data_IF_356138445183
#
_entry.id   IF_356138445183
#
_cell.length_a   1.000
_cell.length_b   1.000
_cell.length_c   1.000
_cell.angle_alpha   90.00
_cell.angle_beta   90.00
_cell.angle_gamma   90.00
#
_symmetry.space_group_name_H-M   'P 1'
#
loop_
_entity.id
_entity.type
_entity.pdbx_description
1 polymer ?
#
# COMPACT_ATOMS: atom_id res chain seq x y z
N UNK A 1 16.17 -81.20 34.94
CA UNK A 1 15.25 -80.94 33.96
C UNK A 1 15.30 -79.39 33.15
N UNK A 2 16.38 -78.93 32.39
CA UNK A 2 17.07 -79.17 31.66
C UNK A 2 16.74 -78.77 30.16
N UNK A 3 17.82 -78.35 29.90
CA UNK A 3 18.38 -77.88 28.48
C UNK A 3 17.22 -76.53 27.41
N UNK A 4 17.62 -75.39 27.24
CA UNK A 4 18.44 -75.31 25.90
C UNK A 4 17.79 -75.69 25.07
N UNK A 5 17.18 -74.32 24.00
CA UNK A 5 17.68 -74.54 22.36
C UNK A 5 17.58 -72.94 22.48
N UNK A 6 18.38 -72.00 21.76
CA UNK A 6 19.17 -70.97 21.38
C UNK A 6 18.40 -71.29 19.30
N UNK A 7 18.77 -70.12 18.95
CA UNK A 7 18.75 -70.15 17.50
C UNK A 7 17.36 -69.64 16.73
N UNK A 8 17.30 -69.06 15.77
CA UNK A 8 17.84 -67.39 14.90
C UNK A 8 16.90 -66.80 13.75
N UNK A 9 17.86 -65.95 13.37
CA UNK A 9 17.21 -65.50 12.08
C UNK A 9 15.60 -64.87 12.27
N UNK A 10 15.73 -63.36 12.15
CA UNK A 10 16.15 -62.09 10.90
C UNK A 10 14.80 -62.41 10.16
N UNK A 11 15.07 -60.88 9.82
CA UNK A 11 13.58 -60.20 9.12
C UNK A 11 12.18 -60.33 8.65
N UNK A 12 11.74 -59.30 9.32
CA UNK A 12 10.68 -58.21 8.05
C UNK A 12 10.26 -57.32 8.75
N UNK A 13 11.03 -55.72 8.81
CA UNK A 13 10.37 -54.83 9.07
C UNK A 13 10.03 -54.10 7.82
N UNK A 14 8.78 -54.43 7.16
CA UNK A 14 8.38 -54.00 5.66
C UNK A 14 7.00 -53.58 6.08
N UNK A 15 6.65 -52.40 5.96
CA UNK A 15 5.28 -52.17 5.28
C UNK A 15 4.00 -51.37 5.85
N UNK A 16 4.09 -50.23 6.91
CA UNK A 16 3.03 -49.59 6.92
C UNK A 16 3.43 -47.80 6.85
N UNK A 17 4.18 -47.76 5.80
CA UNK A 17 4.69 -46.13 5.54
C UNK A 17 4.14 -45.90 4.08
N UNK A 18 3.00 -45.51 4.49
CA UNK A 18 2.07 -44.63 3.07
C UNK A 18 0.84 -43.66 3.89
N UNK A 19 1.05 -42.27 3.46
CA UNK A 19 -0.05 -41.64 3.98
C UNK A 19 0.17 -40.57 5.14
N UNK A 20 1.72 -40.45 4.97
CA UNK A 20 1.49 -39.14 5.67
C UNK A 20 2.35 -38.32 5.17
N UNK A 21 2.12 -36.76 4.77
CA UNK A 21 2.39 -36.03 4.22
C UNK A 21 4.18 -35.65 4.40
N UNK A 22 4.78 -35.51 3.51
CA UNK A 22 6.48 -35.53 3.40
C UNK A 22 6.73 -34.71 5.11
N UNK A 23 7.48 -35.73 5.77
CA UNK A 23 7.96 -34.98 7.04
C UNK A 23 8.71 -34.06 6.85
N UNK A 24 8.46 -33.03 7.67
CA UNK A 24 9.19 -31.70 7.89
C UNK A 24 10.46 -32.34 8.66
N UNK A 25 11.46 -31.98 8.14
CA UNK A 25 12.79 -32.09 8.28
C UNK A 25 13.04 -31.17 9.39
N UNK A 26 13.48 -32.13 10.62
CA UNK A 26 13.19 -32.14 11.59
C UNK A 26 14.20 -31.61 12.30
N UNK A 27 13.97 -29.99 12.43
CA UNK A 27 15.26 -29.17 12.59
C UNK A 27 16.14 -29.59 13.83
N UNK A 28 17.13 -29.74 14.33
CA UNK A 28 17.92 -30.44 14.88
C UNK A 28 17.54 -29.85 16.27
N UNK A 29 17.52 -30.86 17.56
CA UNK A 29 17.19 -30.34 18.82
C UNK A 29 18.43 -29.38 19.10
N UNK A 30 19.29 -29.21 19.06
CA UNK A 30 20.54 -28.01 19.53
C UNK A 30 20.26 -26.59 18.44
N UNK A 31 18.82 -26.39 17.86
CA UNK A 31 19.75 -25.45 16.91
C UNK A 31 18.99 -24.04 17.04
N UNK A 32 18.24 -24.13 18.18
CA UNK A 32 18.42 -22.79 19.37
C UNK A 32 19.55 -22.28 19.86
N UNK A 33 20.12 -23.11 20.54
CA UNK A 33 21.12 -23.05 21.01
C UNK A 33 22.49 -22.85 20.51
N UNK A 34 22.57 -23.80 19.08
CA UNK A 34 23.64 -23.32 17.74
C UNK A 34 23.66 -21.41 17.21
N UNK A 35 22.06 -20.94 17.29
CA UNK A 35 21.40 -20.46 16.88
C UNK A 35 21.93 -18.92 17.87
N UNK A 36 21.50 -19.54 18.88
CA UNK A 36 21.83 -18.12 19.93
C UNK A 36 23.48 -17.84 20.22
N UNK A 37 23.90 -19.35 20.15
CA UNK A 37 25.88 -18.93 20.55
C UNK A 37 26.07 -18.41 19.06
N UNK A 38 25.95 -18.47 18.12
CA UNK A 38 26.10 -17.53 16.70
C UNK A 38 25.92 -16.48 16.57
N UNK A 39 24.55 -16.12 17.57
CA UNK A 39 24.23 -14.51 17.79
C UNK A 39 25.26 -13.58 18.93
N UNK A 40 25.55 -14.64 19.99
CA UNK A 40 26.45 -14.24 20.92
C UNK A 40 28.16 -14.21 20.53
N UNK A 41 28.09 -14.89 19.54
CA UNK A 41 29.55 -14.80 18.74
C UNK A 41 29.74 -13.74 17.65
N UNK A 42 28.21 -13.25 17.06
CA UNK A 42 28.26 -12.08 16.06
C UNK A 42 27.99 -10.59 16.81
N UNK A 43 28.24 -10.64 17.98
CA UNK A 43 28.15 -9.70 18.54
C UNK A 43 29.72 -9.14 19.52
N UNK A 44 31.23 -10.33 18.85
CA UNK A 44 32.20 -10.46 19.72
C UNK A 44 33.07 -9.43 18.70
N UNK A 45 33.65 -8.23 19.08
CA UNK A 45 34.63 -7.56 18.20
C UNK A 45 35.98 -8.65 17.41
N UNK A 46 35.77 -8.30 16.27
CA UNK A 46 36.98 -9.45 15.18
C UNK A 46 35.93 -10.59 14.90
N UNK A 47 34.73 -10.75 15.05
CA UNK A 47 34.13 -12.03 14.83
C UNK A 47 34.21 -11.69 13.17
N UNK A 48 34.41 -13.36 12.53
CA UNK A 48 34.10 -13.87 11.34
C UNK A 48 32.71 -13.75 10.48
N UNK A 49 32.66 -12.60 10.31
CA UNK A 49 31.25 -12.42 9.70
C UNK A 49 30.73 -13.36 8.66
N UNK A 50 31.81 -13.48 7.87
CA UNK A 50 31.64 -14.97 6.21
C UNK A 50 31.37 -16.29 6.87
N UNK A 51 32.20 -16.43 8.04
CA UNK A 51 31.76 -17.66 8.66
C UNK A 51 31.01 -17.91 9.44
N UNK A 52 30.45 -16.58 10.40
CA UNK A 52 28.87 -16.85 11.16
C UNK A 52 27.84 -16.86 9.63
N UNK A 53 28.08 -16.11 9.09
CA UNK A 53 27.09 -15.93 7.78
C UNK A 53 26.40 -16.75 7.62
N UNK A 54 27.73 -17.71 6.90
CA UNK A 54 27.79 -19.54 6.16
C UNK A 54 26.94 -20.34 7.44
N UNK A 55 27.49 -20.43 8.53
CA UNK A 55 26.98 -21.24 9.56
C UNK A 55 24.98 -20.47 9.67
N UNK A 56 24.76 -19.56 9.93
CA UNK A 56 23.07 -19.12 10.31
C UNK A 56 22.61 -19.46 9.12
N UNK A 57 22.95 -19.24 7.69
CA UNK A 57 22.36 -19.18 6.90
C UNK A 57 21.99 -20.87 6.59
N UNK A 58 23.00 -21.93 6.74
CA UNK A 58 23.22 -23.71 7.13
C UNK A 58 21.81 -23.67 8.31
N UNK A 59 21.59 -23.00 9.28
CA UNK A 59 20.74 -23.19 10.68
C UNK A 59 19.23 -22.90 9.47
N UNK A 60 19.17 -22.09 9.01
CA UNK A 60 18.10 -20.98 8.35
C UNK A 60 17.43 -22.46 7.41
N UNK A 61 18.37 -22.78 6.54
CA UNK A 61 17.62 -23.92 5.52
C UNK A 61 17.40 -25.26 6.18
N UNK A 62 18.25 -25.72 7.76
CA UNK A 62 17.22 -26.98 8.00
C UNK A 62 16.10 -26.41 8.99
N UNK A 63 15.95 -25.38 9.65
CA UNK A 63 15.04 -24.76 10.12
C UNK A 63 14.29 -23.54 9.70
N UNK A 64 13.36 -23.94 8.68
CA UNK A 64 12.86 -23.13 8.01
C UNK A 64 11.46 -22.57 8.71
N UNK A 65 10.82 -23.36 10.00
CA UNK A 65 9.08 -23.77 9.84
C UNK A 65 9.11 -23.40 11.73
N UNK A 66 10.99 -23.19 12.34
CA UNK A 66 10.77 -23.65 13.53
C UNK A 66 11.00 -22.40 14.36
N UNK A 67 9.66 -21.69 14.91
CA UNK A 67 9.31 -20.10 15.55
C UNK A 67 10.72 -19.92 16.55
N UNK A 68 11.19 -20.66 17.06
CA UNK A 68 11.81 -20.50 18.25
C UNK A 68 13.76 -20.73 17.52
N UNK A 69 14.10 -20.96 16.73
CA UNK A 69 15.42 -20.70 15.72
C UNK A 69 15.01 -19.80 15.04
N UNK A 70 13.77 -19.36 14.33
CA UNK A 70 13.89 -18.08 13.74
C UNK A 70 13.54 -17.02 14.57
N UNK A 71 13.25 -16.91 15.36
CA UNK A 71 13.25 -15.61 16.28
C UNK A 71 15.01 -15.17 16.74
N UNK A 72 15.66 -15.83 17.05
CA UNK A 72 17.19 -15.88 17.27
C UNK A 72 18.00 -15.57 15.54
N UNK A 73 16.84 -16.03 14.69
CA UNK A 73 18.15 -15.64 12.97
C UNK A 73 17.81 -14.74 12.98
N UNK A 74 16.71 -13.86 13.66
CA UNK A 74 16.05 -12.81 13.08
C UNK A 74 17.12 -11.53 13.28
N UNK A 75 17.42 -11.81 14.50
CA UNK A 75 18.52 -11.20 15.19
C UNK A 75 20.10 -10.82 14.63
N UNK A 76 20.23 -12.23 14.23
CA UNK A 76 21.53 -12.92 14.14
C UNK A 76 21.73 -12.36 12.90
N UNK A 77 20.74 -12.60 11.83
CA UNK A 77 21.18 -11.84 10.40
C UNK A 77 20.65 -10.43 10.02
N UNK A 78 19.87 -10.15 11.05
CA UNK A 78 19.93 -8.55 11.46
C UNK A 78 22.04 -7.87 11.85
N UNK A 79 22.02 -8.27 12.71
CA UNK A 79 23.41 -8.48 13.30
C UNK A 79 24.59 -8.54 12.43
N UNK A 80 24.38 -9.73 11.30
CA UNK A 80 25.12 -9.68 10.96
C UNK A 80 25.01 -9.28 9.65
N UNK A 81 24.03 -8.62 8.44
CA UNK A 81 23.56 -7.39 7.92
C UNK A 81 24.46 -6.01 8.71
N UNK A 82 24.21 -5.67 9.69
CA UNK A 82 25.09 -4.12 10.13
C UNK A 82 26.81 -4.40 10.01
N UNK A 83 27.11 -5.56 9.87
CA UNK A 83 28.55 -6.02 10.12
C UNK A 83 29.36 -6.65 9.05
N UNK A 84 28.59 -6.53 7.78
CA UNK A 84 29.03 -7.00 6.58
C UNK A 84 29.17 -5.60 5.70
N UNK A 85 30.76 -6.26 5.25
CA UNK A 85 32.05 -5.20 4.51
C UNK A 85 31.09 -4.99 3.14
N UNK A 86 30.81 -5.58 2.30
CA UNK A 86 30.07 -5.77 1.19
C UNK A 86 28.25 -5.54 1.45
N UNK A 87 27.80 -4.80 0.84
CA UNK A 87 26.63 -4.00 0.23
C UNK A 87 25.58 -5.06 0.48
N UNK A 88 26.49 -5.85 -1.00
CA UNK A 88 25.64 -7.25 -1.13
C UNK A 88 25.61 -8.07 -0.11
N UNK A 89 26.01 -8.45 0.78
CA UNK A 89 26.13 -9.02 1.69
C UNK A 89 25.31 -8.77 2.65
N UNK A 90 25.27 -7.38 2.99
CA UNK A 90 24.13 -6.72 4.11
C UNK A 90 22.45 -7.03 3.55
N UNK A 91 22.66 -6.87 2.09
CA UNK A 91 21.61 -6.97 1.16
C UNK A 91 20.98 -8.47 1.38
N UNK A 92 21.72 -9.88 1.12
CA UNK A 92 21.41 -11.05 1.59
C UNK A 92 20.84 -11.19 2.93
N UNK A 93 21.30 -10.91 3.90
CA UNK A 93 20.96 -11.09 4.97
C UNK A 93 19.83 -10.09 5.76
N UNK A 94 19.73 -8.80 5.47
CA UNK A 94 18.43 -8.28 5.43
C UNK A 94 17.11 -9.43 4.81
N UNK A 95 17.44 -9.80 3.49
CA UNK A 95 16.27 -10.74 3.67
C UNK A 95 16.47 -11.67 3.90
N UNK A 96 16.95 -12.57 4.76
CA UNK A 96 17.22 -13.26 5.40
C UNK A 96 16.68 -13.62 6.76
N UNK A 97 17.09 -12.47 7.51
CA UNK A 97 16.31 -11.38 8.23
C UNK A 97 14.70 -11.48 8.26
N UNK A 98 14.53 -10.80 7.05
CA UNK A 98 13.09 -10.82 6.66
C UNK A 98 12.06 -12.36 6.76
N UNK A 99 12.83 -13.38 5.64
CA UNK A 99 11.76 -14.56 6.00
C UNK A 99 11.98 -15.33 6.98
N UNK A 100 12.89 -15.08 8.15
CA UNK A 100 13.12 -15.85 9.39
C UNK A 100 11.90 -15.03 10.20
N UNK A 101 11.68 -14.11 9.95
CA UNK A 101 10.65 -12.89 10.76
C UNK A 101 9.15 -13.53 10.06
N UNK A 102 8.80 -13.63 8.78
CA UNK A 102 7.71 -13.76 8.36
C UNK A 102 7.65 -15.70 9.07
N UNK A 103 8.57 -16.50 9.01
CA UNK A 103 8.30 -18.24 9.36
C UNK A 103 7.67 -17.81 10.73
N UNK A 104 8.71 -17.04 11.70
CA UNK A 104 8.37 -16.81 13.15
C UNK A 104 6.63 -16.45 13.18
N UNK A 105 6.36 -15.13 12.46
CA UNK A 105 5.15 -14.86 12.39
C UNK A 105 3.82 -15.70 12.35
N UNK A 106 3.97 -16.45 11.12
CA UNK A 106 3.28 -17.61 10.43
C UNK A 106 2.98 -18.37 11.25
N UNK A 107 4.07 -19.33 12.35
CA UNK A 107 3.84 -19.62 13.32
C UNK A 107 2.72 -19.55 14.39
N UNK A 108 2.47 -18.64 14.46
CA UNK A 108 1.18 -18.03 15.06
C UNK A 108 1.82 -17.06 16.99
N UNK A 109 3.13 -17.51 16.75
CA UNK A 109 4.13 -16.88 18.51
C UNK A 109 3.69 -15.42 17.82
N UNK A 110 2.92 -14.82 19.43
CA UNK A 110 2.34 -13.51 19.47
C UNK A 110 3.62 -12.50 19.95
N UNK A 111 4.94 -12.56 19.60
CA UNK A 111 5.57 -11.57 20.05
C UNK A 111 6.50 -10.82 18.60
N UNK A 112 5.27 -11.08 17.33
CA UNK A 112 5.46 -10.21 16.62
C UNK A 112 5.62 -8.34 16.95
N UNK A 113 6.86 -8.22 17.42
CA UNK A 113 7.41 -6.93 17.23
C UNK A 113 6.88 -6.01 16.50
N UNK A 114 6.48 -5.14 16.62
CA UNK A 114 6.56 -3.71 14.98
C UNK A 114 8.30 -3.64 15.50
N UNK A 115 8.77 -3.03 15.95
CA UNK A 115 10.32 -2.75 16.58
C UNK A 115 11.37 -3.57 15.67
N UNK A 116 11.22 -4.66 15.86
CA UNK A 116 12.19 -6.16 15.12
C UNK A 116 11.80 -5.83 13.66
N UNK A 117 10.07 -6.02 13.20
CA UNK A 117 9.78 -5.76 11.82
C UNK A 117 10.56 -4.36 10.84
N UNK A 118 10.66 -3.30 11.80
CA UNK A 118 11.17 -2.24 11.72
C UNK A 118 12.57 -1.93 11.87
N UNK A 119 13.30 -2.16 12.66
CA UNK A 119 14.61 -2.52 12.13
C UNK A 119 15.24 -3.38 10.87
N UNK A 120 14.30 -4.23 10.66
CA UNK A 120 14.90 -5.34 9.57
C UNK A 120 14.49 -4.44 8.60
N UNK A 121 13.35 -3.64 8.19
CA UNK A 121 13.10 -3.10 7.37
C UNK A 121 14.27 -1.66 7.01
N UNK A 122 14.64 -1.13 7.88
CA UNK A 122 15.81 0.15 7.70
C UNK A 122 16.84 -0.48 7.20
N UNK A 123 17.16 -1.72 7.92
CA UNK A 123 18.36 -2.35 6.96
C UNK A 123 18.33 -2.76 5.74
N UNK A 124 17.49 -2.73 5.67
CA UNK A 124 17.09 -3.30 4.05
C UNK A 124 17.13 -2.00 3.36
N UNK A 125 16.61 -1.26 3.61
CA UNK A 125 16.45 0.48 2.85
C UNK A 125 18.02 0.67 2.72
N UNK A 126 18.57 0.48 3.65
CA UNK A 126 19.85 0.95 4.23
C UNK A 126 21.19 0.25 2.98
N UNK A 127 20.92 -0.86 2.94
CA UNK A 127 21.35 -1.69 2.14
C UNK A 127 21.17 -1.74 0.62
N UNK A 128 20.08 -1.34 0.20
CA UNK A 128 19.36 -0.86 -1.40
C UNK A 128 19.65 0.24 -1.85
N UNK A 129 19.54 1.30 -0.60
CA UNK A 129 20.64 2.46 -1.09
C UNK A 129 21.74 2.60 -1.55
N UNK A 130 22.30 1.49 -0.80
CA UNK A 130 23.98 1.49 -0.78
C UNK A 130 24.41 0.40 -1.97
N UNK A 131 23.48 -0.55 -2.35
CA UNK A 131 23.45 -1.55 -3.89
C UNK A 131 23.31 -0.53 -5.03
N UNK A 132 21.93 0.25 -4.75
CA UNK A 132 21.06 0.44 -5.98
C UNK A 132 20.25 -0.42 -6.61
N UNK A 133 20.35 -1.86 -5.96
CA UNK A 133 19.64 -3.15 -6.13
C UNK A 133 18.26 -3.33 -5.26
N UNK A 134 17.08 -3.43 -6.40
CA UNK A 134 15.89 -3.41 -4.74
C UNK A 134 16.03 -4.91 -4.38
N UNK A 135 15.40 -5.20 -3.23
CA UNK A 135 15.64 -6.65 -2.76
C UNK A 135 14.24 -7.11 -3.40
N UNK A 136 13.67 -8.53 -2.94
CA UNK A 136 13.07 -9.47 -3.76
C UNK A 136 11.93 -8.52 -2.81
N UNK A 137 11.49 -8.24 -1.90
CA UNK A 137 10.58 -7.32 -1.12
C UNK A 137 10.10 -5.95 -1.50
N UNK A 138 11.55 -5.40 -1.79
CA UNK A 138 11.26 -3.92 -2.31
C UNK A 138 11.09 -3.73 -4.05
N UNK A 139 11.23 -4.60 -4.56
CA UNK A 139 11.11 -4.70 -6.19
C UNK A 139 9.45 -4.66 -6.28
N UNK A 140 9.14 -4.09 -7.71
CA UNK A 140 8.14 -3.63 -8.01
C UNK A 140 7.67 -5.05 -8.10
N UNK A 141 6.06 -5.54 -8.53
CA UNK A 141 5.67 -6.84 -9.01
C UNK A 141 5.85 -7.05 -9.99
N UNK A 142 6.30 -8.23 -10.66
CA UNK A 142 6.29 -8.45 -12.20
C UNK A 142 5.42 -9.53 -13.16
N UNK A 143 4.82 -9.94 -13.45
CA UNK A 143 3.87 -10.66 -14.66
C UNK A 143 4.46 -11.85 -14.22
N UNK A 144 4.92 -12.84 -13.89
CA UNK A 144 4.88 -14.05 -13.46
C UNK A 144 5.69 -14.48 -12.33
N UNK A 145 5.83 -13.33 -11.87
CA UNK A 145 6.60 -13.28 -9.97
C UNK A 145 5.64 -14.48 -9.33
N UNK A 146 5.99 -15.45 -8.57
CA UNK A 146 4.87 -16.01 -7.85
C UNK A 146 4.24 -15.37 -6.93
N UNK A 147 3.12 -15.86 -6.71
CA UNK A 147 2.06 -15.12 -6.30
C UNK A 147 2.63 -14.92 -5.06
N UNK A 148 2.59 -13.77 -3.93
CA UNK A 148 3.09 -13.45 -2.60
C UNK A 148 2.26 -14.51 -1.84
N UNK A 149 2.06 -15.37 -0.92
CA UNK A 149 1.55 -15.82 -0.35
C UNK A 149 0.52 -14.76 0.51
N UNK A 150 -1.00 -15.12 0.83
CA UNK A 150 -1.90 -13.85 1.89
C UNK A 150 -1.60 -14.67 2.89
N UNK A 151 -0.04 -14.37 3.92
CA UNK A 151 -0.11 -14.37 5.07
C UNK A 151 -0.15 -13.13 6.23
N UNK A 152 -0.65 -13.30 7.38
CA UNK A 152 -0.58 -12.35 8.13
C UNK A 152 0.42 -11.65 8.84
N UNK A 153 1.81 -12.42 8.24
CA UNK A 153 2.87 -12.00 8.36
C UNK A 153 3.28 -10.70 7.34
N UNK A 154 3.47 -10.57 5.81
CA UNK A 154 3.18 -9.84 5.62
C UNK A 154 2.25 -8.48 5.64
N UNK A 155 0.76 -8.52 6.20
CA UNK A 155 -0.07 -7.76 6.55
C UNK A 155 0.09 -7.09 7.90
N UNK A 156 0.12 -7.24 8.97
CA UNK A 156 0.65 -7.07 10.30
C UNK A 156 1.71 -6.41 10.20
N UNK A 157 2.60 -6.57 9.34
CA UNK A 157 3.68 -5.82 9.47
C UNK A 157 3.87 -4.68 8.16
N UNK A 158 3.50 -4.47 7.56
CA UNK A 158 3.27 -3.42 6.51
C UNK A 158 2.30 -2.64 7.38
N UNK A 159 1.10 -2.85 7.91
CA UNK A 159 0.50 -2.18 9.13
C UNK A 159 1.22 -1.60 10.24
N UNK A 160 1.91 -2.21 10.96
CA UNK A 160 2.96 -1.82 11.66
C UNK A 160 3.60 -0.85 11.45
N UNK A 161 4.35 -0.88 10.03
CA UNK A 161 5.37 0.57 9.58
C UNK A 161 4.57 1.29 9.06
N UNK A 162 3.45 1.31 8.45
CA UNK A 162 2.34 2.66 7.51
C UNK A 162 1.70 3.47 8.59
N UNK A 163 2.21 2.69 10.10
CA UNK A 163 1.87 3.51 11.11
C UNK A 163 2.98 4.54 11.45
N UNK A 164 4.22 4.10 11.60
CA UNK A 164 5.69 4.40 11.77
C UNK A 164 6.27 5.90 10.75
N UNK A 165 5.47 5.65 9.63
CA UNK A 165 6.37 6.55 8.14
C UNK A 165 5.43 7.81 8.52
N UNK A 166 4.65 8.48 9.12
CA UNK A 166 3.45 9.90 9.22
C UNK A 166 4.28 10.55 10.36
N UNK A 167 5.38 9.79 11.09
CA UNK A 167 5.70 10.64 12.19
C UNK A 167 7.32 11.57 11.89
N UNK A 168 8.10 11.36 11.06
CA UNK A 168 9.75 11.06 10.74
C UNK A 168 10.17 11.23 9.40
N UNK A 169 9.63 11.67 8.62
CA UNK A 169 9.90 12.31 7.06
C UNK A 169 10.91 10.72 6.11
N UNK A 170 10.72 9.40 6.61
CA UNK A 170 11.61 8.50 6.19
C UNK A 170 11.94 8.27 4.97
N UNK A 171 13.33 7.62 4.67
CA UNK A 171 13.41 7.18 3.12
C UNK A 171 13.39 6.37 2.92
N UNK A 172 12.20 5.10 3.96
CA UNK A 172 11.77 3.99 3.45
C UNK A 172 10.69 3.66 2.90
N UNK A 173 9.63 4.62 2.62
CA UNK A 173 8.35 4.61 2.16
C UNK A 173 8.11 3.95 1.17
N UNK A 174 9.31 3.62 0.12
CA UNK A 174 8.74 3.12 -1.24
C UNK A 174 8.73 1.25 -1.01
N UNK A 175 9.77 1.35 0.19
CA UNK A 175 9.98 -0.40 0.45
C UNK A 175 8.32 -1.14 0.88
N UNK A 176 8.16 -0.02 1.96
CA UNK A 176 7.18 -0.19 2.71
C UNK A 176 5.97 -0.28 1.66
N UNK A 177 5.66 0.76 0.47
CA UNK A 177 4.46 0.51 -0.54
C UNK A 177 4.61 -0.88 -1.21
N UNK A 178 5.59 -1.23 -1.83
CA UNK A 178 6.28 -2.54 -2.91
C UNK A 178 5.29 -3.47 -1.96
N UNK A 179 5.52 -3.71 -0.47
CA UNK A 179 5.31 -4.46 0.28
C UNK A 179 4.05 -4.89 0.53
N UNK A 180 3.10 -3.06 0.59
CA UNK A 180 1.86 -3.56 0.67
C UNK A 180 1.22 -3.71 0.02
N UNK A 181 1.77 -3.44 -1.64
CA UNK A 181 1.25 -3.36 -2.82
C UNK A 181 1.26 -4.85 -3.11
N UNK A 182 2.01 -5.70 -3.00
CA UNK A 182 2.14 -7.56 -2.76
C UNK A 182 1.18 -7.96 -2.26
N UNK A 183 0.90 -7.50 -0.86
CA UNK A 183 0.35 -7.76 0.43
C UNK A 183 -1.42 -8.06 -0.33
N UNK A 184 -1.50 -6.79 -0.54
CA UNK A 184 -2.76 -6.31 -1.36
C UNK A 184 -3.20 -7.06 -2.52
N UNK A 185 -2.23 -7.57 -3.62
CA UNK A 185 -2.48 -8.27 -4.80
C UNK A 185 -2.25 -9.55 -4.11
N UNK A 186 -1.84 -10.13 -3.14
CA UNK A 186 -1.95 -11.84 -2.58
C UNK A 186 -3.42 -12.08 -2.21
N UNK A 187 -3.73 -10.89 -1.48
CA UNK A 187 -5.03 -11.32 -0.51
C UNK A 187 -6.22 -10.77 -1.31
N UNK A 188 -6.40 -9.75 -2.16
CA UNK A 188 -7.35 -9.81 -2.65
C UNK A 188 -8.61 -11.00 -2.88
N UNK A 189 -9.65 -11.01 -2.38
CA UNK A 189 -10.21 -11.79 -2.45
C UNK A 189 -10.19 -13.76 -1.92
N UNK A 190 -8.43 -13.30 -0.83
CA UNK A 190 -9.13 -14.69 0.12
C UNK A 190 -8.15 -14.09 1.42
N UNK A 191 -8.36 -12.95 2.11
CA UNK A 191 -9.08 -12.73 3.75
C UNK A 191 -10.00 -11.67 4.00
N UNK A 192 -10.67 -12.09 5.02
CA UNK A 192 -12.32 -11.39 5.56
C UNK A 192 -11.66 -9.93 5.18
N UNK A 193 -12.89 -8.87 4.56
CA UNK A 193 -12.58 -7.65 3.86
C UNK A 193 -12.34 -6.52 4.82
N UNK A 194 -12.73 -6.95 5.74
CA UNK A 194 -11.65 -6.06 7.03
C UNK A 194 -10.58 -5.97 7.23
N UNK A 195 -9.58 -7.37 6.81
CA UNK A 195 -8.48 -7.00 6.55
C UNK A 195 -7.60 -6.66 5.40
N UNK A 196 -8.80 -6.71 4.50
CA UNK A 196 -7.96 -6.50 3.12
C UNK A 196 -8.31 -4.65 3.26
N UNK A 197 -9.33 -4.12 4.03
CA UNK A 197 -9.34 -2.44 3.92
C UNK A 197 -8.55 -1.87 4.99
N UNK A 198 -7.63 -2.84 5.69
CA UNK A 198 -6.34 -2.01 6.56
C UNK A 198 -5.75 -2.07 5.52
N UNK A 199 -4.94 -2.79 4.43
CA UNK A 199 -4.24 -2.62 3.85
C UNK A 199 -4.01 -1.46 2.66
N UNK A 200 -5.63 -1.43 2.11
CA UNK A 200 -6.09 -0.63 1.07
C UNK A 200 -5.62 0.79 1.89
N UNK A 201 -6.13 0.99 3.50
CA UNK A 201 -6.17 2.68 3.87
C UNK A 201 -4.43 2.91 3.86
N UNK A 202 -3.75 1.87 4.46
CA UNK A 202 -2.94 2.44 4.67
C UNK A 202 -1.61 2.53 3.64
N UNK A 203 -1.78 2.35 2.28
CA UNK A 203 -1.04 2.33 1.15
C UNK A 203 -1.80 3.75 0.89
N UNK A 204 -3.21 4.03 0.62
CA UNK A 204 -3.36 5.33 0.33
C UNK A 204 -2.90 6.79 0.92
N UNK A 205 -2.83 6.49 2.60
CA UNK A 205 -2.29 7.13 3.80
C UNK A 205 -0.95 7.72 3.36
N UNK A 206 -0.12 6.44 3.34
CA UNK A 206 1.51 6.65 2.68
C UNK A 206 1.71 7.38 1.63
N UNK A 207 1.19 7.24 1.01
CA UNK A 207 1.02 7.63 -0.68
C UNK A 207 0.27 9.21 -0.80
N UNK A 208 -0.45 9.55 0.11
CA UNK A 208 -1.27 10.95 0.38
C UNK A 208 0.38 11.60 0.92
N UNK A 209 0.65 11.07 2.10
CA UNK A 209 2.04 11.62 2.68
C UNK A 209 3.02 12.43 2.00
N UNK A 210 3.45 10.97 0.86
CA UNK A 210 4.72 11.31 -0.06
C UNK A 210 4.47 12.31 -1.06
N UNK A 211 2.97 12.34 -0.86
CA UNK A 211 2.53 13.30 -2.17
C UNK A 211 2.81 15.10 -1.24
N UNK A 212 2.24 15.18 -0.03
CA UNK A 212 2.28 15.96 0.79
C UNK A 212 3.73 16.60 0.83
N UNK A 213 4.47 15.73 1.30
CA UNK A 213 6.04 15.95 1.63
C UNK A 213 6.97 15.92 0.00
N UNK A 214 6.59 16.07 -0.93
CA UNK A 214 7.06 16.46 -2.10
C UNK A 214 8.32 14.70 -1.81
N UNK A 215 7.91 14.01 -1.64
CA UNK A 215 9.03 12.63 -1.91
C UNK A 215 8.97 11.79 -3.26
N UNK A 216 7.73 12.39 -4.20
CA UNK A 216 8.09 11.97 -5.52
C UNK A 216 8.36 13.21 -6.02
N UNK A 217 9.26 13.58 -6.45
CA UNK A 217 9.46 14.93 -6.85
C UNK A 217 9.10 15.23 -8.57
N UNK A 218 9.00 13.97 -9.13
CA UNK A 218 8.44 14.02 -10.69
C UNK A 218 7.09 14.16 -10.49
N UNK A 219 6.53 14.49 -11.92
CA UNK A 219 5.25 15.21 -12.45
C UNK A 219 4.41 13.65 -12.27
N UNK A 220 4.81 13.07 -13.06
CA UNK A 220 4.38 11.81 -13.51
C UNK A 220 4.20 10.57 -12.88
N UNK A 221 4.83 10.28 -12.03
CA UNK A 221 5.30 9.53 -10.39
C UNK A 221 4.52 10.22 -9.44
N UNK A 222 4.31 11.49 -9.50
CA UNK A 222 3.30 11.95 -8.39
C UNK A 222 1.71 12.10 -8.55
N UNK A 223 1.16 11.98 -10.32
CA UNK A 223 0.04 11.85 -10.82
C UNK A 223 -0.54 10.05 -10.60
N UNK A 224 0.16 9.23 -11.42
CA UNK A 224 0.92 7.63 -10.69
C UNK A 224 0.55 7.59 -8.80
N UNK A 225 1.14 7.95 -8.18
CA UNK A 225 1.23 7.72 -6.94
C UNK A 225 -0.28 7.74 -6.23
N UNK A 226 -1.00 9.28 -6.68
CA UNK A 226 -1.94 9.63 -6.77
C UNK A 226 -3.18 9.22 -7.18
N UNK A 227 -2.91 8.82 -8.29
CA UNK A 227 -4.38 7.56 -8.93
C UNK A 227 -4.45 6.12 -7.95
N UNK A 228 -3.10 5.53 -7.62
CA UNK A 228 -2.68 4.02 -7.56
C UNK A 228 -3.48 4.67 -5.69
N UNK A 229 -3.25 5.62 -5.08
CA UNK A 229 -3.64 6.33 -3.79
C UNK A 229 -5.15 6.41 -3.55
N UNK A 230 -5.90 6.84 -4.63
CA UNK A 230 -7.38 7.17 -5.25
C UNK A 230 -7.95 5.48 -5.10
N UNK A 231 -7.53 4.96 -6.11
CA UNK A 231 -7.82 3.30 -6.07
C UNK A 231 -7.87 2.69 -4.75
N UNK A 232 -6.83 2.78 -4.19
CA UNK A 232 -7.14 1.96 -2.80
C UNK A 232 -7.71 2.81 -1.91
N UNK A 233 -8.01 4.00 -1.93
CA UNK A 233 -8.86 4.60 -0.78
C UNK A 233 -10.35 4.23 -0.98
N UNK A 234 -10.90 4.43 -2.55
CA UNK A 234 -12.17 3.96 -3.34
C UNK A 234 -12.92 2.73 -2.46
N UNK A 235 -11.70 1.45 -2.68
CA UNK A 235 -11.47 0.14 -2.76
C UNK A 235 -11.85 0.25 -1.11
N UNK A 236 -11.32 0.46 -0.83
CA UNK A 236 -11.50 0.42 0.75
C UNK A 236 -13.22 0.81 1.47
N UNK A 237 -13.14 1.95 0.84
CA UNK A 237 -14.62 2.95 1.30
C UNK A 237 -15.97 1.63 0.89
N UNK A 238 -15.01 1.09 -0.39
CA UNK A 238 -16.50 0.25 -1.56
C UNK A 238 -16.78 -1.21 0.11
N UNK A 239 -15.57 -1.56 0.53
CA UNK A 239 -16.13 -2.80 1.18
C UNK A 239 -16.25 -2.56 2.52
N UNK A 240 -16.03 -1.33 3.38
CA UNK A 240 -16.37 -0.68 4.66
C UNK A 240 -17.47 0.48 4.23
N UNK A 241 -18.76 0.77 3.94
CA UNK A 241 -19.12 2.07 3.82
C UNK A 241 -19.39 2.70 4.89
N UNK A 242 -19.39 2.04 6.20
CA UNK A 242 -19.67 2.68 7.49
C UNK A 242 -18.39 3.49 8.13
N UNK A 243 -17.15 3.41 7.55
CA UNK A 243 -16.19 3.98 7.97
C UNK A 243 -15.08 2.73 7.86
N UNK A 244 -13.69 3.02 7.47
CA UNK A 244 -12.46 2.20 8.53
C UNK A 244 -12.42 2.18 9.79
N UNK A 245 -13.45 1.61 10.31
CA UNK A 245 -13.00 1.26 11.82
C UNK A 245 -12.15 0.36 12.75
N UNK A 246 -10.51 1.14 12.13
CA UNK A 246 -9.34 0.35 12.13
C UNK A 246 -8.93 1.64 12.53
N UNK A 247 -8.19 1.96 13.61
CA UNK A 247 -7.30 2.44 13.86
C UNK A 247 -7.01 3.87 13.08
N UNK A 248 -7.27 4.73 11.93
CA UNK A 248 -6.32 5.57 11.52
C UNK A 248 -7.33 6.62 10.91
N UNK A 249 -8.13 6.28 10.01
CA UNK A 249 -8.84 7.26 9.28
C UNK A 249 -10.79 6.94 9.41
N UNK A 250 -11.12 8.69 10.19
CA UNK A 250 -12.34 9.08 9.88
C UNK A 250 -12.96 9.72 8.85
N UNK A 251 -14.26 9.49 8.86
CA UNK A 251 -14.84 10.51 7.81
C UNK A 251 -14.25 11.16 6.72
N UNK A 252 -13.86 12.53 7.85
CA UNK A 252 -13.76 13.43 7.83
C UNK A 252 -12.02 13.39 7.23
N UNK A 253 -11.00 12.77 7.77
CA UNK A 253 -9.76 12.25 6.94
C UNK A 253 -10.05 11.81 5.61
N UNK A 254 -10.72 10.95 5.39
CA UNK A 254 -11.36 10.87 3.81
C UNK A 254 -11.38 11.89 2.99
N UNK A 255 -12.26 12.76 3.74
CA UNK A 255 -12.67 13.69 3.41
C UNK A 255 -11.29 14.78 2.31
N UNK A 256 -10.61 14.76 3.54
CA UNK A 256 -9.52 16.10 3.20
C UNK A 256 -8.28 15.07 2.25
N UNK A 257 -8.39 13.79 2.43
CA UNK A 257 -7.48 13.37 1.40
C UNK A 257 -7.93 13.12 0.16
N UNK A 258 -9.21 13.07 -0.11
CA UNK A 258 -9.71 12.88 -1.09
C UNK A 258 -9.71 14.21 -2.24
N UNK A 259 -9.94 15.33 -1.16
CA UNK A 259 -9.58 16.89 -1.87
C UNK A 259 -8.09 17.08 -2.59
N UNK A 260 -6.90 16.81 -1.27
CA UNK A 260 -5.82 16.79 -1.41
C UNK A 260 -5.36 15.48 -2.80
N UNK A 261 -6.13 14.92 -3.17
CA UNK A 261 -5.55 13.68 -4.25
C UNK A 261 -6.72 14.05 -5.10
N UNK A 262 -7.39 14.62 -5.79
CA UNK A 262 -8.22 15.61 -6.39
C UNK A 262 -7.10 16.65 -7.39
N UNK A 263 -6.63 17.32 -6.05
CA UNK A 263 -5.88 18.36 -6.28
C UNK A 263 -4.80 18.33 -7.32
N UNK A 264 -3.46 16.69 -6.90
CA UNK A 264 -2.98 16.15 -7.56
C UNK A 264 -3.51 15.90 -8.93
N UNK A 265 -4.52 15.08 -9.19
CA UNK A 265 -4.43 14.47 -10.34
C UNK A 265 -5.16 15.20 -11.72
N UNK A 266 -4.76 14.98 -12.84
CA UNK A 266 -5.19 15.87 -13.80
C UNK A 266 -6.68 15.77 -14.22
N UNK A 267 -7.28 16.76 -14.73
CA UNK A 267 -9.06 16.60 -15.59
C UNK A 267 -8.83 15.62 -15.79
N UNK A 268 -10.24 14.72 -15.61
CA UNK A 268 -10.84 13.80 -16.70
C UNK A 268 -10.97 14.29 -17.74
N UNK A 269 -10.69 13.31 -19.03
CA UNK A 269 -10.91 13.71 -20.30
C UNK A 269 -12.24 14.01 -20.66
N UNK A 270 -13.02 14.66 -21.50
CA UNK A 270 -14.42 15.19 -21.92
C UNK A 270 -15.04 14.20 -22.50
N UNK A 271 -14.70 13.57 -23.35
CA UNK A 271 -15.24 12.38 -23.62
C UNK A 271 -15.72 11.12 -22.79
N UNK A 272 -15.00 10.99 -21.54
CA UNK A 272 -15.56 10.43 -20.40
C UNK A 272 -16.56 10.75 -18.96
N UNK A 273 -17.26 12.00 -19.11
CA UNK A 273 -17.63 12.78 -18.01
C UNK A 273 -19.41 12.47 -18.10
N UNK A 274 -19.70 12.20 -19.35
CA UNK A 274 -21.31 11.69 -19.17
C UNK A 274 -21.54 10.54 -19.23
N UNK A 275 -20.20 9.60 -19.38
CA UNK A 275 -20.83 7.94 -18.96
C UNK A 275 -21.37 7.83 -17.44
N UNK A 276 -22.12 6.73 -17.63
CA UNK A 276 -23.08 6.74 -16.67
C UNK A 276 -22.46 6.15 -15.22
N UNK A 277 -21.45 5.87 -14.68
CA UNK A 277 -20.70 5.88 -14.14
C UNK A 277 -20.35 6.86 -13.46
N UNK A 278 -20.22 8.14 -14.00
CA UNK A 278 -19.89 9.60 -13.44
C UNK A 278 -20.74 10.11 -13.41
N UNK A 279 -22.06 9.84 -13.10
CA UNK A 279 -23.08 10.93 -13.43
C UNK A 279 -23.45 11.53 -11.69
N UNK A 280 -22.64 11.15 -10.92
CA UNK A 280 -22.17 11.81 -9.11
C UNK A 280 -21.11 11.97 -9.12
N UNK A 281 -20.15 11.78 -10.19
CA UNK A 281 -18.32 11.97 -9.91
C UNK A 281 -18.26 13.23 -9.77
N UNK A 282 -17.48 13.25 -8.16
CA UNK A 282 -17.08 14.76 -7.78
C UNK A 282 -16.07 15.06 -8.55
N UNK A 283 -15.13 13.98 -8.84
CA UNK A 283 -13.87 14.30 -9.86
C UNK A 283 -13.92 14.38 -11.28
N UNK A 284 -15.39 14.11 -11.82
CA UNK A 284 -15.76 15.10 -13.08
C UNK A 284 -16.23 16.44 -12.82
N UNK A 285 -16.95 16.36 -11.51
CA UNK A 285 -17.60 17.98 -10.90
C UNK A 285 -16.04 18.70 -11.33
N UNK A 286 -15.38 18.95 -10.58
CA UNK A 286 -13.80 19.20 -10.66
C UNK A 286 -13.15 19.75 -12.23
N UNK A 287 -13.26 18.36 -12.81
CA UNK A 287 -12.76 18.54 -14.36
C UNK A 287 -13.61 19.68 -15.14
N UNK A 288 -14.91 19.57 -14.80
CA UNK A 288 -15.83 20.48 -15.65
C UNK A 288 -15.36 22.13 -15.07
N UNK A 289 -15.30 21.76 -13.62
CA UNK A 289 -15.31 23.05 -12.69
C UNK A 289 -14.02 23.91 -13.39
N UNK A 290 -12.83 23.14 -13.81
CA UNK A 290 -11.56 23.61 -13.78
C UNK A 290 -11.31 24.50 -15.16
N UNK A 291 -12.55 23.69 -15.90
CA UNK A 291 -12.95 24.66 -17.53
C UNK A 291 -13.33 25.87 -16.74
N UNK A 292 -14.41 26.24 -16.32
CA UNK A 292 -14.98 27.48 -16.22
C UNK A 292 -14.47 28.37 -15.70
N UNK A 293 -13.47 27.73 -14.51
CA UNK A 293 -12.50 28.47 -13.85
C UNK A 293 -10.90 29.14 -14.73
N UNK A 294 -10.52 28.24 -15.68
CA UNK A 294 -10.03 28.33 -16.68
C UNK A 294 -10.67 29.30 -17.56
N UNK A 295 -11.69 29.98 -17.77
CA UNK A 295 -12.55 30.99 -18.43
C UNK A 295 -12.97 32.04 -18.10
N UNK A 296 -12.84 31.94 -16.40
CA UNK A 296 -13.29 33.08 -15.23
C UNK A 296 -11.86 33.82 -15.08
N UNK A 297 -10.76 32.86 -15.38
CA UNK A 297 -9.27 33.20 -15.31
C UNK A 297 -9.09 34.34 -16.30
N UNK A 298 -9.47 34.12 -17.88
CA UNK A 298 -9.33 34.67 -18.78
C UNK A 298 -10.50 36.57 -19.07
N UNK A 299 -11.38 36.48 -17.78
CA UNK A 299 -12.04 37.27 -17.57
C UNK A 299 -11.37 38.15 -16.42
N UNK A 300 -10.43 37.91 -16.19
CA UNK A 300 -9.51 38.71 -14.59
C UNK A 300 -11.44 38.64 -13.76
N UNK A 301 -11.80 37.56 -13.27
CA UNK A 301 -12.72 37.63 -12.40
C UNK A 301 -13.85 39.05 -12.99
N UNK A 302 -13.66 39.72 -13.89
CA UNK A 302 -14.94 40.83 -14.08
C UNK A 302 -16.20 40.46 -13.55
N UNK A 303 -16.99 41.62 -13.68
CA UNK A 303 -18.26 41.47 -13.30
C UNK A 303 -19.53 40.55 -14.48
N UNK A 304 -18.96 40.81 -15.51
CA UNK A 304 -19.12 40.07 -16.61
C UNK A 304 -19.01 38.87 -17.29
N UNK A 305 -18.04 38.41 -17.04
CA UNK A 305 -17.90 36.72 -16.79
C UNK A 305 -18.61 36.31 -18.17
N UNK A 306 -18.26 36.77 -19.76
CA UNK A 306 -18.32 36.27 -20.46
C UNK A 306 -18.28 34.65 -20.73
N UNK A 307 -16.51 34.78 -20.76
CA UNK A 307 -16.35 33.52 -21.21
C UNK A 307 -16.62 32.61 -20.02
N UNK A 308 -16.72 32.40 -19.00
CA UNK A 308 -17.26 31.56 -17.89
C UNK A 308 -18.93 31.13 -18.57
N UNK A 309 -19.59 32.46 -18.83
CA UNK A 309 -21.08 32.03 -19.25
C UNK A 309 -21.06 31.19 -20.53
N UNK A 310 -20.36 31.68 -21.55
CA UNK A 310 -20.02 30.32 -22.71
C UNK A 310 -19.67 29.66 -22.17
N UNK A 311 -19.05 28.83 -21.60
CA UNK A 311 -18.30 27.45 -21.43
C UNK A 311 -19.20 26.94 -20.65
N UNK A 312 -19.77 27.56 -19.60
CA UNK A 312 -21.11 26.82 -19.11
C UNK A 312 -22.54 26.81 -20.23
N UNK A 313 -22.77 27.75 -21.44
CA UNK A 313 -23.31 27.33 -22.50
C UNK A 313 -23.02 25.90 -23.33
N UNK A 314 -21.55 26.28 -23.85
CA UNK A 314 -21.09 25.01 -24.46
C UNK A 314 -21.43 23.36 -23.38
N UNK A 315 -21.10 23.94 -22.23
CA UNK A 315 -20.98 21.94 -21.59
C UNK A 315 -22.72 22.06 -21.36
N UNK A 316 -23.64 22.88 -20.77
CA UNK A 316 -24.51 22.89 -21.20
C UNK A 316 -25.49 21.78 -22.57
N UNK A 317 -25.16 22.60 -23.94
CA UNK A 317 -25.54 22.16 -25.19
C UNK A 317 -24.99 21.02 -25.06
N UNK A 318 -23.55 20.15 -24.34
CA UNK A 318 -23.17 19.10 -24.68
C UNK A 318 -24.19 17.90 -23.98
N UNK A 319 -24.29 18.03 -22.22
CA UNK A 319 -25.41 17.61 -21.71
C UNK A 319 -26.41 17.22 -22.30
N UNK A 320 -27.03 18.29 -22.86
CA UNK A 320 -28.01 18.03 -23.58
C UNK A 320 -28.59 17.05 -24.71
N UNK A 321 -26.83 16.92 -25.39
CA UNK A 321 -26.73 15.82 -26.34
C UNK A 321 -26.69 14.29 -25.64
N UNK A 322 -26.69 14.17 -24.39
CA UNK A 322 -26.05 12.81 -23.90
C UNK A 322 -28.05 11.90 -23.88
N UNK A 323 -27.46 10.58 -23.79
CA UNK A 323 -28.31 9.80 -23.79
C UNK A 323 -29.15 9.92 -22.35
N UNK A 324 -28.58 10.49 -20.93
CA UNK A 324 -29.24 10.91 -19.87
C UNK A 324 -29.02 12.30 -19.84
N UNK A 325 -30.05 12.85 -20.42
CA UNK A 325 -29.73 14.73 -20.86
C UNK A 325 -30.11 15.24 -18.93
N UNK A 326 -30.78 14.44 -18.26
CA UNK A 326 -31.22 15.03 -16.46
C UNK A 326 -29.49 14.91 -15.75
N UNK A 327 -29.03 13.67 -16.14
CA UNK A 327 -28.41 13.15 -14.88
C UNK A 327 -27.10 13.75 -15.77
N UNK A 328 -26.44 14.22 -17.10
CA UNK A 328 -25.79 15.12 -17.42
C UNK A 328 -25.65 16.71 -17.36
N UNK A 329 -26.87 17.14 -17.45
CA UNK A 329 -26.99 18.33 -16.42
C UNK A 329 -26.68 18.54 -15.48
N UNK A 330 -26.90 17.63 -14.48
CA UNK A 330 -27.04 17.68 -13.27
C UNK A 330 -26.21 18.12 -12.50
N UNK A 331 -25.17 17.52 -13.16
CA UNK A 331 -23.55 17.19 -13.43
C UNK A 331 -22.60 18.09 -14.01
N UNK A 332 -23.20 19.01 -14.41
CA UNK A 332 -22.84 20.21 -15.32
C UNK A 332 -23.05 21.86 -14.22
N UNK A 333 -24.49 21.24 -13.75
CA UNK A 333 -24.95 21.96 -12.79
C UNK A 333 -24.08 22.36 -11.33
N UNK A 334 -23.82 21.18 -10.59
CA UNK A 334 -22.86 20.85 -9.85
C UNK A 334 -21.61 21.35 -10.03
N UNK A 335 -21.04 21.23 -10.99
CA UNK A 335 -19.59 21.49 -11.15
C UNK A 335 -19.52 23.53 -11.41
N UNK A 336 -20.35 23.39 -11.87
CA UNK A 336 -20.88 25.05 -12.11
C UNK A 336 -20.92 25.87 -10.33
N UNK A 337 -22.03 25.07 -9.67
CA UNK A 337 -21.80 25.77 -8.21
C UNK A 337 -20.81 25.85 -7.19
N UNK A 338 -20.02 24.42 -7.37
CA UNK A 338 -18.66 23.93 -7.06
C UNK A 338 -17.34 24.82 -7.36
N UNK A 339 -17.75 25.39 -8.48
CA UNK A 339 -16.69 26.60 -9.19
C UNK A 339 -16.95 28.22 -8.34
N UNK A 340 -18.42 28.04 -8.37
CA UNK A 340 -18.78 29.77 -7.69
C UNK A 340 -18.98 29.79 -6.08
N UNK A 341 -18.91 28.43 -5.67
CA UNK A 341 -18.52 28.32 -4.35
C UNK A 341 -17.30 28.50 -3.39
N UNK A 342 -16.33 28.59 -4.81
CA UNK A 342 -15.10 28.60 -4.24
C UNK A 342 -14.69 27.02 -4.10
N UNK A 343 -15.51 25.59 -3.83
CA UNK A 343 -14.83 24.37 -3.44
C UNK A 343 -13.62 24.04 -5.34
N UNK A 344 -13.97 24.22 -6.07
CA UNK A 344 -12.99 23.76 -7.05
C UNK A 344 -12.08 24.69 -7.67
N UNK A 345 -12.45 25.45 -7.50
CA UNK A 345 -11.18 27.39 -8.01
C UNK A 345 -9.96 26.35 -7.78
N UNK A 346 -8.86 27.06 -8.87
CA UNK A 346 -7.86 26.49 -8.67
C UNK A 346 -6.95 27.92 -7.34
N UNK A 347 -5.95 27.40 -6.65
CA UNK A 347 -5.33 28.37 -5.78
C UNK A 347 -4.90 29.80 -6.35
N UNK A 348 -4.49 29.90 -7.48
CA UNK A 348 -4.16 31.03 -8.30
C UNK A 348 -5.51 32.18 -8.20
N UNK A 349 -6.40 31.50 -8.71
CA UNK A 349 -7.25 32.04 -8.83
C UNK A 349 -8.81 32.65 -8.02
N UNK A 350 -8.03 31.96 -6.54
CA UNK A 350 -8.38 31.85 -5.23
C UNK A 350 -8.79 34.01 -4.83
N UNK A 351 -8.14 34.90 -5.50
CA UNK A 351 -8.14 36.02 -5.36
C UNK A 351 -9.10 36.90 -6.41
N UNK A 352 -10.07 36.08 -7.18
CA UNK A 352 -10.82 36.75 -8.34
C UNK A 352 -11.66 36.67 -7.71
N UNK A 353 -13.41 37.16 -8.02
CA UNK A 353 -14.11 37.39 -7.31
C UNK A 353 -15.20 36.02 -7.83
N UNK A 354 -16.25 35.38 -6.93
CA UNK A 354 -17.04 34.19 -7.65
C UNK A 354 -17.41 34.92 -8.34
N UNK A 355 -17.84 33.72 -9.16
CA UNK A 355 -19.49 33.51 -10.60
C UNK A 355 -20.32 33.67 -9.53
N UNK A 356 -21.36 34.99 -10.33
CA UNK A 356 -22.74 34.74 -9.59
C UNK A 356 -23.16 34.36 -10.03
N UNK A 357 -24.22 33.72 -8.69
CA UNK A 357 -24.95 32.31 -8.98
C UNK A 357 -26.06 32.35 -10.30
N UNK A 358 -26.59 33.49 -10.45
CA UNK A 358 -27.38 33.62 -11.75
C UNK A 358 -26.72 33.20 -13.14
N UNK A 359 -25.63 33.26 -13.24
CA UNK A 359 -24.54 32.63 -14.33
C UNK A 359 -24.62 30.68 -14.93
N UNK A 360 -25.50 30.18 -13.68
CA UNK A 360 -25.52 28.40 -13.53
C UNK A 360 -26.98 28.28 -13.20
N UNK A 361 -27.85 29.06 -12.61
CA UNK A 361 -28.62 28.97 -11.54
C UNK A 361 -29.95 28.35 -12.95
N UNK A 362 -29.85 28.77 -13.96
CA UNK A 362 -30.81 28.60 -15.13
C UNK A 362 -30.42 27.07 -15.98
N UNK A 363 -29.00 26.28 -15.50
CA UNK A 363 -28.83 24.74 -16.41
C UNK A 363 -29.45 23.48 -15.41
N UNK A 364 -29.93 24.26 -13.75
CA UNK A 364 -30.20 23.56 -12.82
C UNK A 364 -31.88 22.90 -13.41
N UNK A 365 -31.80 21.13 -13.57
CA UNK A 365 -32.30 20.39 -13.91
C UNK A 365 -33.82 20.19 -12.81
N UNK A 366 -33.53 20.53 -12.09
CA UNK A 366 -34.96 20.50 -10.76
C UNK A 366 -34.55 21.51 -10.48
N UNK A 367 -34.65 22.99 -10.67
CA UNK A 367 -35.06 24.22 -10.80
C UNK A 367 -36.96 23.81 -10.98
N UNK A 368 -37.71 24.44 -9.97
CA UNK A 368 -39.26 24.58 -10.14
C UNK A 368 -39.11 26.27 -9.90
N UNK A 369 -39.42 26.95 -10.69
CA UNK A 369 -40.07 28.65 -10.28
C UNK A 369 -40.74 28.07 -9.13
N UNK A 370 -41.02 29.46 -7.90
CA UNK A 370 -41.75 29.86 -7.27
C UNK A 370 -43.45 29.58 -7.86
N UNK A 371 -44.02 28.77 -6.93
CA UNK A 371 -45.41 28.85 -7.82
C UNK A 371 -46.20 30.33 -7.25
N UNK A 372 -46.50 30.88 -8.44
CA UNK A 372 -46.95 32.49 -8.52
C UNK A 372 -48.55 32.25 -7.81
#
# INVERSE_FOLDING_TARGET
MDHMIRSGLATLVVGVLACLPPAFAACPADSVTRASDLFASSERPGADVSALSGQANAISAACPDNPEVNRVLVNLHGNLALKASAPSDAQAQTVLAWRAYRAMVKSGVSYANGDLAKAIIDLMAQAEALTGKPSEFSRAVRPGDPAASCELADYSLATYYGLAIPANGRPDWKIVLAMLDRSIAACEGKVAPQDLVTLLAQSAQIRVEALQNKWTPAPDDRIATAAVAKAHLQRAFQLRPDGVSLLLMKPADRRQMDEFLMGVLPPVPEAEWFLPENADSVYVQRSIAMLIDAAWAEDKGQFTGQKAYAEIGRLEKLARAQSDPKAARRLVWLAAQGHSLGRFRRPENAGLKPTPEYYWNWINPDYRPPAQ
#
